data_IF_563191210971
#
_entry.id   IF_563191210971
#
_cell.length_a   1.000
_cell.length_b   1.000
_cell.length_c   1.000
_cell.angle_alpha   90.00
_cell.angle_beta   90.00
_cell.angle_gamma   90.00
#
_symmetry.space_group_name_H-M   'P 1'
#
loop_
_entity.id
_entity.type
_entity.pdbx_description
1 polymer ?
#
# COMPACT_ATOMS: atom_id res chain seq x y z
N UNK A 1 15.84 23.75 45.01
CA UNK A 1 16.00 23.34 43.39
C UNK A 1 14.18 22.41 42.66
N UNK A 2 13.68 23.73 42.09
CA UNK A 2 12.15 23.53 41.94
C UNK A 2 12.73 21.88 40.10
N UNK A 3 11.46 21.19 40.68
CA UNK A 3 11.92 19.59 39.79
C UNK A 3 12.11 19.94 38.13
N UNK A 4 12.72 20.36 37.40
CA UNK A 4 13.68 19.78 36.43
C UNK A 4 12.86 18.52 35.23
N UNK A 5 11.79 17.90 35.84
CA UNK A 5 11.58 16.97 36.24
C UNK A 5 9.99 16.86 35.17
N UNK A 6 10.24 17.52 33.94
CA UNK A 6 8.70 16.99 33.13
C UNK A 6 9.09 18.01 32.11
N UNK A 7 10.29 17.70 30.85
CA UNK A 7 10.81 17.85 29.81
C UNK A 7 10.98 15.94 29.04
N UNK A 8 9.58 15.65 29.14
CA UNK A 8 9.81 13.84 28.63
C UNK A 8 8.01 14.02 27.78
N UNK A 9 8.38 14.91 26.54
CA UNK A 9 6.85 15.16 26.44
C UNK A 9 6.55 14.46 25.01
N UNK A 10 6.28 13.10 25.23
CA UNK A 10 5.92 12.48 24.20
C UNK A 10 6.22 11.50 23.19
N UNK A 11 6.50 10.21 22.70
CA UNK A 11 7.67 9.69 21.58
C UNK A 11 7.04 9.98 19.89
N UNK A 12 7.59 9.48 18.65
CA UNK A 12 7.55 9.28 17.67
C UNK A 12 5.86 9.00 17.59
N UNK A 13 5.09 7.69 17.86
CA UNK A 13 3.88 7.06 17.60
C UNK A 13 3.15 8.38 18.39
N UNK A 14 3.57 8.93 19.91
CA UNK A 14 2.62 9.92 20.56
C UNK A 14 2.27 11.11 19.91
N UNK A 15 3.74 11.75 19.01
CA UNK A 15 3.87 13.38 17.89
C UNK A 15 2.45 12.45 16.76
N UNK A 16 2.17 11.31 16.48
CA UNK A 16 1.89 11.07 15.24
C UNK A 16 0.07 10.74 16.12
N UNK A 17 0.03 10.34 17.38
CA UNK A 17 -1.08 10.14 17.59
C UNK A 17 -1.74 11.77 17.40
N UNK A 18 -1.20 12.36 18.44
CA UNK A 18 -1.67 14.09 18.41
C UNK A 18 -1.96 14.70 16.88
N UNK A 19 -1.46 14.40 16.25
CA UNK A 19 -1.28 14.89 14.92
C UNK A 19 -2.62 14.42 14.18
N UNK A 20 -3.02 13.03 14.00
CA UNK A 20 -3.57 12.26 12.83
C UNK A 20 -4.68 11.82 13.72
N UNK A 21 -4.97 11.08 14.87
CA UNK A 21 -6.23 10.48 15.91
C UNK A 21 -6.87 11.25 16.71
N UNK A 22 -6.16 12.64 17.26
CA UNK A 22 -6.63 13.27 18.14
C UNK A 22 -8.22 14.37 17.41
N UNK A 23 -8.37 13.89 16.32
CA UNK A 23 -10.03 14.87 16.14
C UNK A 23 -10.35 13.66 15.01
N UNK A 24 -11.34 13.68 15.23
CA UNK A 24 -12.67 12.67 14.24
C UNK A 24 -12.49 13.25 13.33
N UNK A 25 -12.33 14.50 12.84
CA UNK A 25 -12.50 14.42 11.62
C UNK A 25 -11.07 14.63 10.62
N UNK A 26 -10.41 14.84 11.26
CA UNK A 26 -8.96 14.48 11.14
C UNK A 26 -8.73 13.13 10.62
N UNK A 27 -8.86 12.40 11.46
CA UNK A 27 -8.65 10.72 11.82
C UNK A 27 -9.15 10.25 10.46
N UNK A 28 -10.69 10.52 10.61
CA UNK A 28 -11.55 9.74 9.38
C UNK A 28 -10.85 10.13 7.80
N UNK A 29 -10.74 11.49 7.49
CA UNK A 29 -9.61 11.90 6.51
C UNK A 29 -8.53 10.74 6.02
N UNK A 30 -7.51 10.83 7.68
CA UNK A 30 -6.68 10.26 7.09
C UNK A 30 -6.61 8.28 6.65
N UNK A 31 -7.59 8.25 7.74
CA UNK A 31 -8.30 6.49 7.15
C UNK A 31 -8.58 6.82 5.82
N UNK A 32 -9.44 7.22 5.72
CA UNK A 32 -9.96 7.55 3.71
C UNK A 32 -8.95 6.86 3.41
N UNK A 33 -7.63 8.56 3.23
CA UNK A 33 -6.33 8.45 2.51
C UNK A 33 -5.28 7.40 2.37
N UNK A 34 -5.50 7.10 3.76
CA UNK A 34 -4.42 5.57 3.67
C UNK A 34 -4.85 4.01 2.71
N UNK A 35 -6.60 4.75 2.95
CA UNK A 35 -7.32 2.87 2.62
C UNK A 35 -6.86 3.58 0.68
N UNK A 36 -7.24 4.44 0.44
CA UNK A 36 -6.98 4.47 -1.05
C UNK A 36 -5.39 4.66 -1.76
N UNK A 37 -4.36 4.74 -1.02
CA UNK A 37 -3.08 4.40 -1.42
C UNK A 37 -2.72 2.83 -0.76
N UNK A 38 -3.19 2.57 0.33
CA UNK A 38 -2.89 1.32 0.64
C UNK A 38 -3.72 -0.25 -0.22
N UNK A 39 -4.66 0.35 -0.98
CA UNK A 39 -5.68 -0.36 -2.06
C UNK A 39 -4.32 -0.27 -3.27
N UNK A 40 -4.00 1.04 -3.61
CA UNK A 40 -3.22 0.91 -4.69
C UNK A 40 -1.74 0.13 -4.52
N UNK A 41 -0.97 0.45 -3.94
CA UNK A 41 -0.01 -0.31 -3.05
C UNK A 41 0.14 -1.77 -3.08
N UNK A 42 -0.84 -2.73 -2.26
CA UNK A 42 -0.95 -3.71 -2.44
C UNK A 42 -1.47 -4.49 -3.37
N UNK A 43 -2.75 -3.90 -4.13
CA UNK A 43 -2.60 -4.17 -6.27
C UNK A 43 -1.49 -4.47 -6.55
N UNK A 44 -0.82 -3.63 -6.76
CA UNK A 44 0.30 -3.40 -7.72
C UNK A 44 1.55 -4.51 -7.16
N UNK A 45 2.05 -4.60 -5.90
CA UNK A 45 2.69 -5.04 -5.34
C UNK A 45 2.03 -6.93 -5.61
N UNK A 46 1.03 -7.19 -5.01
CA UNK A 46 0.34 -8.72 -5.35
C UNK A 46 0.79 -8.42 -6.92
N UNK A 47 0.11 -8.01 -7.79
CA UNK A 47 -0.03 -8.56 -9.04
C UNK A 47 1.61 -8.65 -9.89
N UNK A 48 2.90 -7.60 -9.63
CA UNK A 48 3.97 -7.36 -10.29
C UNK A 48 4.46 -9.15 -9.28
N UNK A 49 3.94 -9.25 -7.77
CA UNK A 49 4.58 -10.84 -7.76
C UNK A 49 3.91 -11.92 -8.39
N UNK A 50 2.72 -11.86 -8.70
CA UNK A 50 2.20 -13.11 -9.42
C UNK A 50 2.56 -12.82 -10.95
N UNK A 51 2.44 -12.09 -11.63
CA UNK A 51 3.19 -12.03 -12.74
C UNK A 51 4.93 -12.32 -12.87
N UNK A 52 5.79 -12.31 -11.65
CA UNK A 52 7.14 -12.75 -11.98
C UNK A 52 6.87 -14.55 -11.63
N UNK A 53 6.07 -14.50 -10.87
CA UNK A 53 5.64 -15.96 -10.30
C UNK A 53 5.09 -16.80 -11.49
N UNK A 54 4.29 -16.08 -12.74
CA UNK A 54 3.49 -16.81 -13.75
C UNK A 54 4.12 -16.44 -14.69
N UNK A 55 5.33 -15.83 -15.19
CA UNK A 55 5.97 -15.67 -16.78
C UNK A 55 6.04 -16.85 -17.60
N UNK A 56 5.67 -16.90 -18.58
CA UNK A 56 5.42 -17.86 -19.81
C UNK A 56 4.04 -18.56 -19.84
N UNK A 57 3.22 -17.88 -18.93
CA UNK A 57 1.56 -18.80 -18.16
C UNK A 57 0.80 -17.65 -18.80
N UNK A 58 0.86 -16.56 -18.85
CA UNK A 58 -0.24 -15.76 -19.16
C UNK A 58 -0.59 -15.46 -20.51
N UNK A 59 -1.75 -15.05 -20.84
CA UNK A 59 -2.14 -14.89 -22.12
C UNK A 59 -1.08 -14.16 -22.90
N UNK A 60 -0.84 -13.02 -22.29
CA UNK A 60 0.25 -12.31 -23.10
C UNK A 60 1.91 -13.21 -23.41
N UNK A 61 2.06 -14.20 -22.57
CA UNK A 61 3.35 -14.96 -23.15
C UNK A 61 2.81 -16.16 -24.14
N UNK A 62 1.73 -15.90 -24.36
CA UNK A 62 1.49 -17.11 -25.64
C UNK A 62 2.15 -16.44 -27.36
N UNK A 63 3.14 -16.77 -27.85
CA UNK A 63 3.65 -16.43 -29.02
C UNK A 63 3.39 -16.68 -30.51
N UNK A 64 2.36 -17.43 -30.35
CA UNK A 64 1.54 -18.10 -31.88
C UNK A 64 0.04 -17.65 -31.45
N UNK A 65 -0.24 -16.33 -30.27
CA UNK A 65 -1.57 -16.36 -30.05
C UNK A 65 -2.24 -15.45 -31.28
N UNK A 66 -3.28 -16.22 -31.72
CA UNK A 66 -4.48 -15.31 -32.70
C UNK A 66 -3.87 -16.10 -34.03
N UNK A 67 -2.83 -16.52 -34.50
CA UNK A 67 -2.14 -17.34 -35.29
C UNK A 67 -3.28 -18.65 -36.04
N UNK A 68 -3.95 -18.99 -36.92
CA UNK A 68 -5.11 -19.68 -37.41
C UNK A 68 -4.17 -21.02 -37.97
N UNK A 69 -3.74 -22.37 -37.11
CA UNK A 69 -2.71 -23.11 -37.66
C UNK A 69 -3.58 -23.73 -39.17
N UNK A 70 -2.73 -23.78 -39.86
CA UNK A 70 -2.74 -23.61 -41.28
C UNK A 70 -3.24 -24.83 -41.15
N UNK A 71 -4.44 -25.84 -41.37
CA UNK A 71 -4.46 -27.27 -41.62
C UNK A 71 -4.07 -27.76 -42.81
N UNK A 72 -3.21 -28.60 -42.78
CA UNK A 72 -2.32 -29.26 -44.07
C UNK A 72 -3.48 -30.59 -44.45
#
# INVERSE_FOLDING_TARGET
MESAARRSGGGVLEGFYRLVMRRTPVYVTFVIAGALLGERAVDYGVKTLWEKNNVGKRYEDISVLGQRPVDE
#
